data_IF_934223767628
#
_entry.id   IF_934223767628
#
_cell.length_a   1.000
_cell.length_b   1.000
_cell.length_c   1.000
_cell.angle_alpha   90.00
_cell.angle_beta   90.00
_cell.angle_gamma   90.00
#
_symmetry.space_group_name_H-M   'P 1'
#
loop_
_entity.id
_entity.type
_entity.pdbx_description
1 polymer ?
#
# COMPACT_ATOMS: atom_id res chain seq x y z
N UNK A 1 -15.69 -18.30 1.28
CA UNK A 1 -14.58 -18.18 2.25
C UNK A 1 -14.46 -16.84 2.14
N UNK A 2 -14.84 -15.51 3.04
CA UNK A 2 -14.22 -14.24 3.38
C UNK A 2 -12.85 -14.24 4.39
N UNK A 3 -11.94 -14.63 3.56
CA UNK A 3 -10.78 -14.36 4.44
C UNK A 3 -9.83 -12.63 3.84
N UNK A 4 -9.90 -11.97 4.72
CA UNK A 4 -9.26 -10.72 4.91
C UNK A 4 -7.86 -11.24 5.45
N UNK A 5 -6.57 -10.65 4.86
CA UNK A 5 -5.57 -10.63 4.84
C UNK A 5 -4.70 -9.23 5.80
N UNK A 6 -5.16 -8.05 5.30
CA UNK A 6 -5.54 -6.89 5.51
C UNK A 6 -6.13 -5.89 5.82
N UNK A 7 -6.15 -5.24 6.79
CA UNK A 7 -7.22 -3.76 6.69
C UNK A 7 -6.71 -3.02 5.96
N UNK A 8 -8.04 -1.61 4.96
CA UNK A 8 -7.60 -1.12 4.54
C UNK A 8 -7.03 0.37 5.37
N UNK A 9 -6.24 0.80 4.41
CA UNK A 9 -5.77 2.10 4.69
C UNK A 9 -6.34 3.49 3.95
N UNK A 10 -6.04 4.84 4.28
CA UNK A 10 -6.27 5.48 3.26
C UNK A 10 -4.89 5.48 2.64
N UNK A 11 -4.93 6.42 1.65
CA UNK A 11 -3.81 6.61 0.48
C UNK A 11 -2.97 7.83 1.62
N UNK A 12 -3.37 8.88 2.36
CA UNK A 12 -2.97 9.44 3.50
C UNK A 12 -2.15 9.40 4.69
N UNK A 13 -2.70 8.11 4.44
CA UNK A 13 -1.75 6.92 5.98
C UNK A 13 -0.17 6.47 5.14
N UNK A 14 -0.58 6.60 4.09
CA UNK A 14 1.18 5.98 4.16
C UNK A 14 2.02 7.52 4.09
N UNK A 15 3.52 6.60 4.06
CA UNK A 15 4.66 7.93 3.90
C UNK A 15 4.79 8.24 2.69
N UNK A 16 4.32 9.62 2.22
CA UNK A 16 4.30 10.42 0.92
C UNK A 16 5.44 11.23 1.29
N UNK A 17 6.39 11.21 1.83
CA UNK A 17 7.73 12.17 2.21
C UNK A 17 8.62 12.30 1.43
N UNK A 18 8.84 11.29 0.77
CA UNK A 18 10.25 10.87 -0.29
C UNK A 18 10.07 11.51 -1.25
N UNK A 19 11.27 11.91 -1.77
CA UNK A 19 11.27 13.29 -3.04
C UNK A 19 11.00 12.37 -4.20
N UNK A 20 11.03 11.03 -4.31
CA UNK A 20 10.65 9.97 -5.53
C UNK A 20 9.17 10.00 -5.63
N UNK A 21 8.81 9.37 -4.04
CA UNK A 21 7.39 9.24 -4.21
C UNK A 21 6.29 10.63 -4.24
N UNK A 22 6.90 12.01 -4.01
CA UNK A 22 5.83 13.03 -4.25
C UNK A 22 6.07 13.38 -5.93
N UNK A 23 7.26 13.10 -6.36
CA UNK A 23 7.37 13.09 -8.34
C UNK A 23 6.46 12.09 -8.83
N UNK A 24 6.55 11.04 -7.93
CA UNK A 24 5.62 9.89 -9.05
C UNK A 24 4.25 10.62 -9.04
N UNK A 25 3.58 10.52 -7.53
CA UNK A 25 2.34 11.21 -7.12
C UNK A 25 1.86 12.60 -8.15
N UNK A 26 2.73 13.71 -8.35
CA UNK A 26 2.43 14.41 -8.88
C UNK A 26 2.19 14.19 -11.25
N UNK A 27 3.58 13.33 -11.07
CA UNK A 27 2.76 12.93 -12.27
C UNK A 27 1.83 12.05 -12.50
N UNK A 28 1.50 11.08 -11.78
CA UNK A 28 0.20 10.28 -11.84
C UNK A 28 -0.59 11.41 -11.85
N UNK A 29 -1.04 11.73 -10.34
CA UNK A 29 -2.51 12.77 -10.38
C UNK A 29 -2.55 14.45 -10.51
N UNK A 30 -1.10 14.65 -10.55
CA UNK A 30 -1.65 15.87 -10.57
C UNK A 30 -1.51 16.82 -9.52
N UNK A 31 -2.58 17.68 -9.47
CA UNK A 31 -2.90 17.91 -8.30
C UNK A 31 -4.39 17.37 -7.73
N UNK A 32 -4.85 16.26 -8.12
CA UNK A 32 -5.75 15.61 -7.97
C UNK A 32 -5.13 14.51 -7.32
N UNK A 33 -5.49 14.35 -6.23
CA UNK A 33 -4.76 13.13 -5.11
C UNK A 33 -5.57 12.62 -4.51
N UNK A 34 -5.69 11.18 -4.57
CA UNK A 34 -6.98 10.81 -4.10
C UNK A 34 -6.82 10.01 -2.10
N UNK A 35 -6.19 11.24 -1.84
CA UNK A 35 -5.80 11.10 -0.11
C UNK A 35 -6.64 10.01 0.68
N UNK A 36 -8.46 9.98 0.56
CA UNK A 36 -9.05 9.67 1.35
C UNK A 36 -9.57 8.49 0.51
N UNK A 37 -8.80 7.82 -0.62
CA UNK A 37 -9.40 6.46 -0.92
C UNK A 37 -8.56 5.20 -0.03
N UNK A 38 -9.40 4.20 -0.09
CA UNK A 38 -8.66 3.39 0.52
C UNK A 38 -7.67 2.18 -0.75
N UNK A 39 -6.68 2.10 0.35
CA UNK A 39 -5.75 1.31 -0.72
C UNK A 39 -5.15 -0.27 0.51
N UNK A 40 -5.10 -1.22 -0.23
CA UNK A 40 -4.73 -2.45 0.39
C UNK A 40 -2.95 -2.52 0.17
N UNK A 41 -1.89 -2.57 1.46
CA UNK A 41 -0.46 -2.31 1.02
C UNK A 41 -0.30 -3.59 0.48
N UNK A 42 0.72 -4.24 -0.95
CA UNK A 42 0.95 -5.57 -0.65
C UNK A 42 1.87 -5.78 0.26
N UNK A 43 2.83 -4.62 1.09
CA UNK A 43 3.90 -5.55 2.37
C UNK A 43 2.42 -5.62 3.26
N UNK A 44 1.76 -5.06 3.43
CA UNK A 44 0.81 -5.34 4.89
C UNK A 44 0.22 -6.34 4.64
N UNK A 45 -0.54 -6.54 3.45
CA UNK A 45 -0.77 -8.49 2.86
C UNK A 45 0.18 -9.08 3.04
N UNK A 46 0.96 -9.19 2.75
CA UNK A 46 1.89 -10.00 2.91
C UNK A 46 2.94 -10.45 4.00
N UNK A 47 2.47 -9.40 5.48
CA UNK A 47 2.93 -9.80 6.51
C UNK A 47 1.59 -9.93 7.50
N UNK A 48 0.73 -10.28 6.34
CA UNK A 48 -0.78 -11.28 7.34
C UNK A 48 -0.36 -12.04 8.20
N UNK A 49 -0.61 -12.15 9.56
CA UNK A 49 -0.38 -13.07 10.49
C UNK A 49 -1.35 -14.40 10.31
N UNK A 50 -1.70 -14.32 8.53
CA UNK A 50 -2.61 -15.13 8.54
C UNK A 50 -1.97 -16.53 7.27
N UNK A 51 -0.67 -15.93 7.30
CA UNK A 51 0.03 -16.56 5.99
C UNK A 51 1.31 -16.80 6.57
N UNK A 52 2.22 -17.71 6.01
CA UNK A 52 2.97 -18.23 6.43
C UNK A 52 4.54 -18.34 4.61
N UNK A 53 5.15 -18.19 4.74
CA UNK A 53 6.60 -18.20 3.78
C UNK A 53 6.97 -19.44 3.36
N UNK A 54 6.49 -20.01 2.43
CA UNK A 54 6.47 -21.16 2.21
C UNK A 54 8.09 -21.58 0.98
N UNK A 55 8.07 -20.43 0.30
CA UNK A 55 9.82 -20.30 -0.48
C UNK A 55 10.09 -18.73 -0.70
N UNK A 56 11.74 -18.64 -0.74
CA UNK A 56 11.92 -17.55 -1.04
C UNK A 56 12.79 -18.03 -2.22
N UNK A 57 13.15 -16.89 -3.13
CA UNK A 57 14.10 -16.75 -4.00
C UNK A 57 15.56 -16.12 -3.23
N UNK A 58 16.55 -17.12 -3.54
CA UNK A 58 17.91 -16.62 -2.91
C UNK A 58 18.51 -16.14 -4.75
#
# INVERSE_FOLDING_TARGET
>A
MNIELTEDKRFKDFDLSNSAVKYLMKKRYRENIPLDDFVVSPADMFLSKKLETIMEAN
#
